data_IF_719348119879
#
_entry.id   IF_719348119879
#
_cell.length_a   1.000
_cell.length_b   1.000
_cell.length_c   1.000
_cell.angle_alpha   90.00
_cell.angle_beta   90.00
_cell.angle_gamma   90.00
#
_symmetry.space_group_name_H-M   'P 1'
#
loop_
_entity.id
_entity.type
_entity.pdbx_description
1 polymer ?
#
# COMPACT_ATOMS: atom_id res chain seq x y z
N UNK A 1 4.37 -9.35 9.05
CA UNK A 1 4.47 -10.79 8.40
C UNK A 1 3.35 -11.78 9.26
N UNK A 2 2.83 -11.74 10.04
CA UNK A 2 2.10 -12.91 11.05
C UNK A 2 0.46 -12.92 10.27
N UNK A 3 0.50 -12.54 9.81
CA UNK A 3 -0.76 -12.64 8.95
C UNK A 3 -0.63 -13.87 7.80
N UNK A 4 0.64 -13.37 7.43
CA UNK A 4 0.74 -14.57 5.81
C UNK A 4 1.36 -15.85 6.25
N UNK A 5 1.71 -16.31 7.44
CA UNK A 5 2.78 -17.23 7.65
C UNK A 5 1.07 -18.44 8.56
N UNK A 6 0.13 -17.50 8.39
CA UNK A 6 -0.88 -18.85 8.36
C UNK A 6 -1.60 -19.56 7.74
N UNK A 7 -0.69 -19.38 6.56
CA UNK A 7 -1.69 -21.11 5.28
C UNK A 7 0.15 -21.60 5.45
N UNK A 8 -0.09 -22.78 5.99
CA UNK A 8 0.92 -23.66 6.40
C UNK A 8 1.88 -24.22 5.24
N UNK A 9 1.10 -24.11 4.36
CA UNK A 9 1.47 -24.41 2.82
C UNK A 9 2.57 -23.73 2.55
N UNK A 10 2.31 -22.41 2.74
CA UNK A 10 3.40 -21.59 2.51
C UNK A 10 4.17 -20.96 3.44
N UNK A 11 3.97 -21.54 4.37
CA UNK A 11 4.29 -20.72 5.96
C UNK A 11 6.18 -20.99 5.92
N UNK A 12 6.75 -22.09 5.41
CA UNK A 12 7.98 -22.34 4.56
C UNK A 12 8.51 -21.23 4.01
N UNK A 13 7.82 -21.00 2.88
CA UNK A 13 8.83 -20.09 2.12
C UNK A 13 8.68 -19.00 2.04
N UNK A 14 7.83 -18.18 2.60
CA UNK A 14 7.62 -17.24 3.25
C UNK A 14 8.37 -16.74 4.56
N UNK A 15 8.58 -17.82 5.12
CA UNK A 15 9.60 -17.64 6.37
C UNK A 15 11.14 -17.72 5.86
N UNK A 16 11.46 -18.34 4.89
CA UNK A 16 12.64 -18.67 4.26
C UNK A 16 13.57 -17.49 3.30
N UNK A 17 12.25 -16.54 2.83
CA UNK A 17 12.44 -15.43 2.21
C UNK A 17 13.15 -14.18 3.12
N UNK A 18 13.57 -14.48 4.17
CA UNK A 18 13.70 -13.62 5.61
C UNK A 18 13.26 -11.96 4.78
N UNK A 19 12.19 -11.56 4.67
CA UNK A 19 11.63 -9.98 3.96
C UNK A 19 11.79 -9.21 5.36
N UNK A 20 12.14 -9.83 6.55
CA UNK A 20 12.21 -8.11 7.24
C UNK A 20 13.60 -7.60 7.25
N UNK A 21 14.87 -8.86 6.90
CA UNK A 21 15.85 -9.10 7.07
C UNK A 21 15.90 -8.07 5.60
N UNK A 22 15.40 -8.44 4.54
CA UNK A 22 15.64 -7.76 3.33
C UNK A 22 15.65 -6.20 3.32
N UNK A 23 14.22 -6.01 4.20
CA UNK A 23 13.78 -4.35 4.64
C UNK A 23 15.20 -3.80 4.90
N UNK A 24 15.72 -4.45 5.80
CA UNK A 24 16.37 -4.19 6.71
C UNK A 24 17.87 -3.74 5.75
N UNK A 25 18.08 -4.59 4.52
CA UNK A 25 19.25 -4.13 3.86
C UNK A 25 18.97 -3.08 2.94
N UNK A 26 18.11 -3.32 2.83
CA UNK A 26 17.14 -1.66 1.75
C UNK A 26 17.52 -0.71 2.26
N UNK A 27 17.06 -0.47 3.66
CA UNK A 27 16.46 0.90 4.82
C UNK A 27 18.48 0.94 4.32
N UNK A 28 19.46 0.71 4.86
CA UNK A 28 21.01 0.83 5.30
C UNK A 28 21.30 1.68 4.11
N UNK A 29 21.12 0.73 3.27
CA UNK A 29 21.71 0.52 1.88
C UNK A 29 21.38 1.68 0.57
N UNK A 30 20.08 2.03 0.86
CA UNK A 30 19.18 3.56 0.53
C UNK A 30 19.89 4.77 1.29
N UNK A 31 20.25 4.87 2.27
CA UNK A 31 20.82 5.65 3.35
C UNK A 31 22.10 5.71 2.75
N UNK A 32 23.01 4.69 2.96
CA UNK A 32 24.48 5.11 2.33
C UNK A 32 25.00 5.58 1.11
N UNK A 33 23.71 5.12 -0.04
CA UNK A 33 23.74 6.01 -1.32
C UNK A 33 23.09 7.49 -1.58
N UNK A 34 22.79 7.77 -0.31
CA UNK A 34 21.91 8.78 -0.09
C UNK A 34 20.43 8.65 -1.35
N UNK A 35 19.46 7.83 -1.43
CA UNK A 35 18.79 7.61 -1.83
C UNK A 35 17.38 7.25 -0.49
N UNK A 36 16.09 7.57 -1.51
CA UNK A 36 15.22 7.26 -0.46
C UNK A 36 14.80 5.90 -0.80
N UNK A 37 13.98 5.74 0.40
CA UNK A 37 13.36 4.41 0.42
C UNK A 37 11.65 4.66 0.95
N UNK A 38 10.66 4.66 -0.13
CA UNK A 38 9.35 4.98 0.16
C UNK A 38 8.81 3.04 -0.25
N UNK A 39 7.84 2.84 1.58
CA UNK A 39 7.52 2.21 1.70
C UNK A 39 5.64 2.28 1.35
N UNK A 40 5.23 1.69 0.98
CA UNK A 40 4.03 1.39 0.37
C UNK A 40 2.83 0.61 0.93
N UNK A 41 1.99 0.79 1.40
CA UNK A 41 1.21 0.04 2.56
C UNK A 41 0.94 -0.97 2.28
N UNK A 42 1.71 -1.88 3.04
CA UNK A 42 0.69 -3.65 3.09
C UNK A 42 -0.34 -4.24 2.00
N UNK A 43 -1.68 -3.50 2.36
CA UNK A 43 -2.70 -3.95 1.94
C UNK A 43 -3.01 -3.12 0.87
N UNK A 44 -1.93 -2.30 -0.19
CA UNK A 44 -2.43 -2.30 -1.30
C UNK A 44 -1.81 -3.12 -2.74
N UNK A 45 -3.69 -3.32 -3.40
CA UNK A 45 -3.58 -4.63 -3.79
C UNK A 45 -3.06 -4.41 -5.66
N UNK A 46 -1.74 -4.06 -5.05
CA UNK A 46 -0.65 -4.16 -6.67
C UNK A 46 -1.07 -4.97 -7.60
N UNK A 47 -1.20 -6.29 -7.34
CA UNK A 47 -1.40 -7.39 -8.29
C UNK A 47 -2.60 -7.38 -8.79
N UNK A 48 -3.96 -6.68 -8.04
CA UNK A 48 -5.06 -7.34 -8.54
C UNK A 48 -5.84 -5.19 -9.38
N UNK A 49 -5.04 -4.20 -8.79
CA UNK A 49 -4.88 -2.87 -9.83
C UNK A 49 -5.20 -3.06 -11.10
N UNK A 50 -5.81 -2.64 -11.96
CA UNK A 50 -5.39 -2.17 -13.24
C UNK A 50 -4.29 -1.25 -13.32
N UNK A 51 -3.44 -1.27 -13.91
CA UNK A 51 -2.52 0.07 -13.69
C UNK A 51 -2.69 0.65 -14.99
N UNK A 52 -3.94 0.72 -15.83
CA UNK A 52 -4.10 1.18 -17.30
C UNK A 52 -5.26 2.37 -16.86
N UNK A 53 -5.97 1.29 -16.05
CA UNK A 53 -7.65 2.21 -15.39
C UNK A 53 -8.05 2.46 -14.55
N UNK A 54 -7.27 1.25 -13.42
CA UNK A 54 -7.17 1.69 -11.84
C UNK A 54 -8.74 0.74 -11.63
N UNK A 55 -9.56 -0.02 -12.24
CA UNK A 55 -10.16 -0.94 -11.80
C UNK A 55 -9.38 -2.16 -10.99
N UNK A 56 -10.14 -2.63 -9.92
CA UNK A 56 -9.86 -3.61 -9.46
C UNK A 56 -10.39 -5.19 -9.44
N UNK A 57 -9.75 -6.31 -9.86
CA UNK A 57 -10.00 -7.33 -10.26
C UNK A 57 -10.77 -8.05 -9.35
N UNK A 58 -11.64 -8.80 -9.27
CA UNK A 58 -12.42 -9.87 -7.83
C UNK A 58 -11.45 -10.36 -7.07
N UNK A 59 -10.83 -11.47 -8.22
CA UNK A 59 -9.75 -12.65 -7.84
C UNK A 59 -8.46 -12.33 -8.43
N UNK A 60 -7.43 -12.92 -7.79
CA UNK A 60 -6.36 -12.88 -8.12
C UNK A 60 -5.54 -14.42 -7.63
N UNK A 61 -5.76 -15.51 -7.74
CA UNK A 61 -5.37 -16.57 -7.20
C UNK A 61 -3.55 -16.63 -7.87
N UNK A 62 -3.32 -17.21 -6.89
CA UNK A 62 -1.19 -17.15 -6.93
C UNK A 62 -0.46 -17.54 -8.24
N UNK A 63 -1.37 -18.60 -8.76
CA UNK A 63 -1.24 -19.20 -10.23
C UNK A 63 -1.33 -18.42 -11.78
N UNK A 64 -2.06 -17.05 -11.30
CA UNK A 64 -2.78 -16.52 -12.89
C UNK A 64 -1.33 -15.59 -12.73
N UNK A 65 -0.59 -15.72 -13.77
CA UNK A 65 0.50 -15.08 -14.32
C UNK A 65 0.21 -14.17 -15.53
N UNK A 66 -0.94 -14.21 -15.95
CA UNK A 66 -1.21 -12.95 -17.01
C UNK A 66 -2.71 -12.96 -16.86
N UNK A 67 -3.62 -11.72 -17.18
CA UNK A 67 -4.62 -11.52 -17.14
C UNK A 67 -5.41 -10.17 -18.45
N UNK A 68 -6.31 -10.30 -18.73
CA UNK A 68 -7.34 -9.37 -19.59
C UNK A 68 -7.70 -8.49 -18.37
N UNK A 69 -7.58 -7.40 -18.42
CA UNK A 69 -8.51 -5.97 -17.90
C UNK A 69 -9.90 -6.19 -18.56
N UNK A 70 -11.17 -5.52 -17.80
CA UNK A 70 -12.09 -5.05 -18.45
C UNK A 70 -12.01 -4.28 -19.35
N UNK A 71 -11.30 -3.25 -19.17
CA UNK A 71 -10.64 -2.10 -20.21
C UNK A 71 -9.73 -2.55 -21.53
N UNK A 72 -9.76 -4.20 -21.55
CA UNK A 72 -8.62 -4.62 -22.81
C UNK A 72 -7.64 -4.80 -22.54
N UNK A 73 -6.86 -3.83 -21.37
CA UNK A 73 -5.05 -4.55 -21.29
C UNK A 73 -5.14 -5.72 -20.93
N UNK A 74 -3.63 -5.87 -21.32
CA UNK A 74 -3.45 -7.26 -20.94
C UNK A 74 -1.84 -7.04 -20.28
N UNK A 75 -2.13 -7.52 -19.09
CA UNK A 75 -1.40 -7.33 -18.21
C UNK A 75 -0.35 -8.75 -17.81
N UNK A 76 0.81 -8.61 -17.70
CA UNK A 76 1.80 -9.62 -16.53
C UNK A 76 1.69 -9.68 -15.20
N UNK A 77 1.40 -10.11 -14.41
CA UNK A 77 0.71 -9.60 -12.91
C UNK A 77 2.22 -8.61 -12.30
N UNK A 78 3.90 -9.49 -12.51
CA UNK A 78 4.68 -8.97 -11.55
C UNK A 78 5.02 -7.47 -12.22
N UNK A 79 4.69 -7.43 -13.59
CA UNK A 79 4.97 -5.96 -14.40
C UNK A 79 3.80 -4.86 -13.72
N UNK A 80 2.60 -5.37 -13.67
CA UNK A 80 1.38 -4.80 -13.52
C UNK A 80 1.49 -4.01 -11.64
N UNK A 81 2.08 -5.07 -11.06
CA UNK A 81 2.28 -4.56 -9.36
C UNK A 81 3.21 -3.70 -9.41
N UNK A 82 4.50 -3.98 -10.32
CA UNK A 82 5.69 -2.61 -10.07
C UNK A 82 5.08 -1.63 -10.76
N UNK A 83 4.48 -1.39 -11.19
CA UNK A 83 3.86 -0.44 -12.26
C UNK A 83 2.85 0.33 -11.53
N UNK A 84 1.97 -0.42 -10.70
CA UNK A 84 1.33 0.53 -9.49
C UNK A 84 1.77 0.65 -7.98
N UNK A 85 2.80 -0.11 -8.19
CA UNK A 85 3.74 -0.16 -6.77
C UNK A 85 4.43 2.09 -6.90
N UNK A 86 5.00 1.65 -8.22
CA UNK A 86 5.96 2.78 -8.65
C UNK A 86 4.93 4.24 -8.63
N UNK A 87 3.52 4.14 -8.98
CA UNK A 87 2.42 4.69 -8.80
C UNK A 87 2.40 5.31 -7.66
N UNK A 88 2.00 4.25 -6.35
CA UNK A 88 1.40 4.13 -5.11
C UNK A 88 2.95 5.59 -4.32
N UNK A 89 4.00 4.83 -4.58
CA UNK A 89 5.28 5.20 -4.07
C UNK A 89 5.67 7.07 -4.23
N UNK A 90 5.23 7.17 -5.76
CA UNK A 90 5.15 8.58 -6.20
C UNK A 90 4.17 9.65 -5.54
N UNK A 91 3.11 9.11 -5.76
CA UNK A 91 1.55 9.97 -5.15
C UNK A 91 1.96 10.11 -3.17
N UNK A 92 3.09 9.35 -2.53
CA UNK A 92 3.69 9.29 -1.05
C UNK A 92 4.13 10.31 -1.17
N UNK A 93 5.20 10.65 -2.01
CA UNK A 93 5.86 11.50 -2.25
C UNK A 93 5.54 12.89 -2.88
N UNK A 94 4.90 12.52 -3.22
CA UNK A 94 4.02 14.52 -4.17
C UNK A 94 2.87 14.83 -2.78
N UNK A 95 2.51 14.13 -1.93
CA UNK A 95 1.24 14.23 -1.14
C UNK A 95 1.82 14.25 0.18
N UNK A 96 3.11 14.57 0.16
CA UNK A 96 3.74 14.64 1.79
C UNK A 96 3.02 13.88 2.85
N UNK A 97 2.34 12.76 2.53
CA UNK A 97 1.68 12.05 3.53
C UNK A 97 2.60 11.17 4.32
N UNK A 98 2.28 11.47 5.69
CA UNK A 98 3.17 11.29 6.81
C UNK A 98 3.76 9.55 6.57
N UNK A 99 4.81 9.13 6.08
CA UNK A 99 5.27 8.26 6.27
C UNK A 99 5.43 7.57 8.21
N UNK A 100 4.72 6.98 8.47
CA UNK A 100 4.67 6.84 10.01
C UNK A 100 6.02 6.99 10.37
N UNK A 101 6.24 7.52 11.33
CA UNK A 101 7.69 7.82 11.79
C UNK A 101 7.97 6.86 13.04
N UNK A 102 9.30 6.01 12.30
CA UNK A 102 9.80 4.67 13.26
C UNK A 102 9.19 5.46 14.64
N UNK A 103 9.28 4.61 16.03
CA UNK A 103 8.67 4.98 17.34
C UNK A 103 10.33 5.59 17.77
N UNK A 104 10.70 6.73 17.82
CA UNK A 104 11.87 7.20 18.31
C UNK A 104 11.52 8.15 19.81
N UNK A 105 11.77 7.78 20.64
CA UNK A 105 10.87 8.11 22.18
C UNK A 105 11.08 9.94 21.78
N UNK A 106 10.24 10.60 21.61
CA UNK A 106 9.52 11.82 22.38
C UNK A 106 8.15 11.78 22.25
N UNK A 107 7.73 11.67 23.43
CA UNK A 107 6.64 12.72 24.16
C UNK A 107 6.66 14.35 23.71
N UNK A 108 5.55 14.29 22.61
CA UNK A 108 5.07 15.53 22.51
C UNK A 108 4.21 15.99 20.70
N UNK A 109 3.48 16.06 20.96
CA UNK A 109 3.19 16.31 19.47
C UNK A 109 1.50 16.13 19.21
N UNK A 110 0.71 17.33 19.54
CA UNK A 110 -0.85 17.00 19.48
C UNK A 110 -1.12 16.99 17.83
N UNK A 111 -1.93 16.00 17.46
CA UNK A 111 -2.46 16.06 16.38
C UNK A 111 -3.18 17.34 16.20
N UNK A 112 -3.57 17.74 15.11
CA UNK A 112 -4.43 18.62 14.50
C UNK A 112 -5.97 18.08 14.34
N UNK A 113 -6.88 18.23 15.09
CA UNK A 113 -8.29 18.03 15.42
C UNK A 113 -9.28 18.35 14.26
N UNK A 114 -9.25 17.39 13.32
CA UNK A 114 -10.42 18.25 12.29
C UNK A 114 -11.64 18.53 13.29
N UNK A 115 -11.47 19.91 13.10
CA UNK A 115 -13.49 20.40 13.06
C UNK A 115 -14.11 20.03 12.22
N UNK A 116 -15.00 19.21 12.30
CA UNK A 116 -15.99 19.37 12.07
C UNK A 116 -17.08 20.32 12.11
N UNK A 117 -17.78 21.08 11.67
CA UNK A 117 -18.82 22.18 11.45
C UNK A 117 -20.01 21.43 11.52
N UNK A 118 -21.26 22.09 12.39
CA UNK A 118 -22.46 21.26 12.82
C UNK A 118 -23.40 20.84 11.41
N UNK A 119 -23.76 20.10 11.51
CA UNK A 119 -25.11 19.96 10.06
C UNK A 119 -26.69 20.72 10.99
N UNK A 120 -26.44 21.73 10.00
CA UNK A 120 -27.78 22.41 10.08
C UNK A 120 -28.86 21.38 9.52
N UNK A 121 -29.83 20.83 10.58
CA UNK A 121 -31.34 20.36 10.01
C UNK A 121 -32.34 21.57 10.00
N UNK A 122 -32.59 21.61 8.92
CA UNK A 122 -33.54 22.50 8.49
C UNK A 122 -34.86 22.07 8.70
N UNK A 123 -35.73 21.56 9.57
CA UNK A 123 -36.79 20.99 9.54
C UNK A 123 -37.74 22.12 8.44
N UNK A 124 -39.00 21.33 7.91
CA UNK A 124 -39.79 21.92 7.44
C UNK A 124 -40.91 21.99 8.06
N UNK A 125 -41.38 23.06 8.59
CA UNK A 125 -43.03 23.09 9.32
C UNK A 125 -43.88 22.42 8.46
N UNK A 126 -44.66 21.22 9.16
CA UNK A 126 -46.07 20.79 8.46
C UNK A 126 -46.52 21.28 9.39
N UNK A 127 -48.02 21.70 9.29
CA UNK A 127 -49.21 22.53 9.94
C UNK A 127 -49.02 23.81 10.63
#
# INVERSE_FOLDING_TARGET
MRNMVKNHRLARAISDAAWRQFRTMLEYKAAWHGRDLIVVDRWFPSTRLCSACGALAQKMPLDVREWVCRCGSVHDRDVNAARNILAAGLAVTACGDDVRPQRGTSRTGRSSAKQEHPRATKGIPVL
#
